data_IF_481902276867
#
_entry.id   IF_481902276867
#
_cell.length_a   1.000
_cell.length_b   1.000
_cell.length_c   1.000
_cell.angle_alpha   90.00
_cell.angle_beta   90.00
_cell.angle_gamma   90.00
#
_symmetry.space_group_name_H-M   'P 1'
#
loop_
_entity.id
_entity.type
_entity.pdbx_description
1 polymer ?
#
# COMPACT_ATOMS: atom_id res chain seq x y z
N UNK A 1 96.17 -6.34 -46.55
CA UNK A 1 95.48 -5.20 -47.98
C UNK A 1 94.69 -6.25 -49.00
N UNK A 2 93.83 -6.48 -49.13
CA UNK A 2 92.58 -5.74 -49.06
C UNK A 2 90.60 -6.96 -49.03
N UNK A 3 89.74 -6.16 -48.35
CA UNK A 3 88.66 -6.74 -48.09
C UNK A 3 87.84 -7.15 -49.63
N UNK A 4 86.41 -8.10 -49.17
CA UNK A 4 85.82 -8.41 -48.69
C UNK A 4 84.66 -8.88 -49.74
N UNK A 5 83.72 -9.75 -49.08
CA UNK A 5 83.17 -10.97 -49.45
C UNK A 5 81.40 -10.22 -49.61
N UNK A 6 80.57 -10.83 -50.32
CA UNK A 6 79.10 -11.41 -50.74
C UNK A 6 77.94 -10.58 -50.78
N UNK A 7 77.20 -10.87 -52.04
CA UNK A 7 75.56 -11.46 -51.57
C UNK A 7 74.54 -10.67 -51.31
N UNK A 8 73.86 -10.71 -52.30
CA UNK A 8 72.56 -9.74 -52.34
C UNK A 8 70.90 -10.70 -51.73
N UNK A 9 69.96 -10.30 -52.19
CA UNK A 9 68.43 -10.80 -50.91
C UNK A 9 67.34 -11.54 -51.46
N UNK A 10 67.51 -12.55 -50.36
CA UNK A 10 66.13 -13.17 -50.32
C UNK A 10 64.73 -13.03 -51.20
N UNK A 11 64.13 -14.09 -51.48
CA UNK A 11 62.56 -14.52 -51.30
C UNK A 11 62.05 -15.30 -50.69
N UNK A 12 61.21 -15.10 -50.05
CA UNK A 12 60.50 -15.76 -48.90
C UNK A 12 59.40 -16.71 -49.32
N UNK A 13 59.60 -18.19 -48.43
CA UNK A 13 58.90 -19.29 -49.04
C UNK A 13 57.65 -19.61 -48.12
N UNK A 14 56.90 -19.61 -49.31
CA UNK A 14 55.17 -19.73 -49.31
C UNK A 14 55.05 -21.47 -48.38
N UNK A 15 53.90 -21.44 -47.62
CA UNK A 15 53.46 -22.29 -47.14
C UNK A 15 53.80 -23.46 -46.64
N UNK A 16 52.95 -24.22 -45.68
CA UNK A 16 52.63 -25.40 -45.37
C UNK A 16 52.67 -25.88 -43.71
N UNK A 17 51.98 -25.43 -43.21
CA UNK A 17 51.38 -25.87 -41.67
C UNK A 17 50.09 -25.46 -41.20
N UNK A 18 49.03 -26.55 -41.79
CA UNK A 18 47.91 -26.41 -41.23
C UNK A 18 47.40 -27.74 -40.82
N UNK A 19 47.20 -28.02 -39.56
CA UNK A 19 46.24 -29.62 -39.37
C UNK A 19 47.33 -30.49 -38.35
N UNK A 20 47.64 -29.50 -36.99
CA UNK A 20 47.82 -31.07 -35.69
C UNK A 20 47.90 -29.95 -34.40
N UNK A 21 47.05 -28.77 -34.03
CA UNK A 21 47.55 -28.49 -32.69
C UNK A 21 46.54 -27.56 -32.12
N UNK A 22 45.45 -27.73 -31.71
CA UNK A 22 44.80 -27.04 -31.10
C UNK A 22 43.22 -27.78 -30.36
N UNK A 23 43.15 -29.30 -29.82
CA UNK A 23 42.04 -29.46 -29.29
C UNK A 23 42.34 -29.73 -27.46
N UNK A 24 42.87 -28.31 -27.17
CA UNK A 24 43.26 -28.48 -25.22
C UNK A 24 42.90 -26.97 -25.30
N UNK A 25 41.76 -26.77 -25.45
CA UNK A 25 41.20 -25.03 -24.81
C UNK A 25 39.90 -25.15 -24.78
N UNK A 26 38.84 -25.48 -24.30
CA UNK A 26 37.65 -25.23 -24.30
C UNK A 26 36.60 -26.07 -23.11
N UNK A 27 37.59 -25.79 -22.07
CA UNK A 27 37.55 -26.13 -20.62
C UNK A 27 37.58 -25.35 -19.81
N UNK A 28 36.50 -23.88 -19.60
CA UNK A 28 36.65 -22.92 -18.71
C UNK A 28 36.11 -21.70 -18.76
N UNK A 29 35.12 -21.54 -19.22
CA UNK A 29 34.09 -20.32 -19.16
C UNK A 29 32.82 -20.68 -18.72
N UNK A 30 32.61 -21.54 -18.41
CA UNK A 30 30.90 -21.99 -18.02
C UNK A 30 30.70 -22.34 -16.38
N UNK A 31 31.52 -21.40 -15.52
CA UNK A 31 31.32 -20.93 -13.99
C UNK A 31 30.16 -19.48 -13.95
N UNK A 32 29.26 -19.93 -14.54
CA UNK A 32 28.00 -18.98 -13.81
C UNK A 32 28.15 -18.84 -12.58
N UNK A 33 28.82 -18.86 -11.55
CA UNK A 33 27.98 -18.70 -10.01
C UNK A 33 26.98 -17.92 -10.53
N UNK A 34 26.11 -19.05 -10.10
CA UNK A 34 24.45 -18.22 -9.74
C UNK A 34 25.10 -17.86 -8.00
N UNK A 35 25.54 -16.54 -7.89
CA UNK A 35 25.44 -16.20 -7.11
C UNK A 35 23.67 -16.57 -6.56
N UNK A 36 24.14 -16.94 -5.76
CA UNK A 36 22.29 -17.69 -4.68
C UNK A 36 22.71 -16.14 -3.86
N UNK A 37 22.05 -15.24 -4.54
CA UNK A 37 21.97 -13.96 -3.66
C UNK A 37 21.34 -14.05 -2.95
N UNK A 38 21.99 -14.30 -1.36
CA UNK A 38 21.71 -14.51 -0.33
C UNK A 38 20.48 -12.91 0.65
N UNK A 39 19.87 -12.95 -0.61
CA UNK A 39 18.92 -11.98 0.33
C UNK A 39 17.77 -12.38 1.05
N UNK A 40 17.68 -11.94 2.35
CA UNK A 40 18.36 -10.38 2.79
C UNK A 40 20.03 -10.89 3.45
N UNK A 41 20.59 -10.03 3.10
CA UNK A 41 21.84 -10.65 3.99
C UNK A 41 22.32 -9.54 5.15
N UNK A 42 21.37 -8.10 4.98
CA UNK A 42 21.54 -7.21 6.07
C UNK A 42 19.96 -6.57 6.41
N UNK A 43 19.63 -6.05 7.65
CA UNK A 43 18.51 -5.86 7.89
C UNK A 43 17.81 -5.01 6.60
N UNK A 44 16.57 -5.43 6.28
CA UNK A 44 15.20 -4.36 5.46
C UNK A 44 14.94 -3.46 6.55
N UNK A 45 14.47 -2.08 5.83
CA UNK A 45 14.24 -0.78 6.41
C UNK A 45 12.42 -0.75 5.50
N UNK A 46 11.66 -0.87 6.55
CA UNK A 46 10.41 -0.64 6.12
C UNK A 46 9.63 0.55 6.49
N UNK A 47 9.56 1.26 5.53
CA UNK A 47 8.85 3.29 5.73
C UNK A 47 7.67 3.29 5.95
N UNK A 48 6.89 3.44 6.80
CA UNK A 48 5.33 3.58 6.78
C UNK A 48 5.03 5.27 6.73
N UNK A 49 4.39 5.67 5.63
CA UNK A 49 4.25 7.12 5.95
C UNK A 49 3.27 7.86 6.85
N UNK A 50 3.02 7.34 7.98
CA UNK A 50 2.14 7.77 8.61
C UNK A 50 3.30 8.14 9.89
N UNK A 51 2.20 8.54 11.37
CA UNK A 51 2.93 8.23 12.43
C UNK A 51 3.12 7.54 13.24
N UNK A 52 3.68 7.02 14.37
CA UNK A 52 4.20 5.79 14.95
C UNK A 52 2.39 5.50 15.80
N UNK A 53 2.36 4.35 15.86
CA UNK A 53 0.87 4.43 16.81
C UNK A 53 -0.46 4.52 16.59
N UNK A 54 -0.12 4.95 15.09
CA UNK A 54 -1.11 4.57 14.03
C UNK A 54 -1.74 2.63 13.44
N UNK A 55 -2.68 2.80 12.78
CA UNK A 55 -3.09 1.21 12.31
C UNK A 55 -1.98 1.29 11.24
N UNK A 56 -1.43 1.74 10.69
CA UNK A 56 -0.78 1.30 9.31
C UNK A 56 0.41 0.90 10.35
N UNK A 57 1.61 1.64 11.18
CA UNK A 57 2.05 1.33 12.20
C UNK A 57 2.78 0.05 12.83
N UNK A 58 1.01 0.00 13.68
CA UNK A 58 0.92 -1.54 14.27
C UNK A 58 0.78 -2.33 13.51
N UNK A 59 0.32 -2.38 12.17
CA UNK A 59 0.09 -3.51 11.53
C UNK A 59 2.14 -3.44 10.71
N UNK A 60 2.48 -2.75 10.49
CA UNK A 60 4.03 -3.24 10.03
C UNK A 60 4.86 -3.77 11.03
N UNK A 61 4.63 -3.38 12.32
CA UNK A 61 5.34 -3.77 12.93
C UNK A 61 4.88 -5.15 13.47
N UNK A 62 3.81 -5.84 13.28
CA UNK A 62 3.17 -7.19 13.77
C UNK A 62 4.25 -7.89 12.31
N UNK A 63 3.59 -7.39 11.46
CA UNK A 63 4.28 -8.27 10.45
C UNK A 63 6.28 -8.13 10.13
N UNK A 64 6.61 -7.53 11.06
CA UNK A 64 7.99 -7.73 10.83
C UNK A 64 8.28 -8.54 12.49
N UNK A 65 7.10 -8.60 13.26
CA UNK A 65 7.50 -9.52 14.89
C UNK A 65 6.96 -10.90 13.78
N UNK A 66 6.29 -11.55 13.39
CA UNK A 66 5.97 -12.50 12.47
C UNK A 66 6.69 -12.95 11.57
N UNK A 67 7.31 -12.09 11.02
CA UNK A 67 9.03 -12.51 9.65
C UNK A 67 9.63 -12.51 9.84
N UNK A 68 10.22 -12.63 11.54
CA UNK A 68 11.49 -12.99 12.19
C UNK A 68 12.17 -13.93 11.92
N UNK A 69 11.65 -15.03 11.35
CA UNK A 69 12.31 -16.23 10.72
C UNK A 69 12.53 -16.41 9.42
N UNK A 70 11.75 -15.65 8.64
CA UNK A 70 11.99 -15.31 7.53
C UNK A 70 13.26 -14.62 6.84
N UNK A 71 13.08 -13.62 7.88
CA UNK A 71 14.15 -12.19 7.82
C UNK A 71 14.72 -12.11 9.15
N UNK A 72 15.34 -12.97 9.19
CA UNK A 72 16.91 -13.07 10.39
C UNK A 72 17.84 -11.84 11.09
N UNK A 73 17.67 -11.29 9.64
CA UNK A 73 18.45 -10.08 10.13
C UNK A 73 17.95 -8.40 10.37
N UNK A 74 16.26 -8.93 10.45
CA UNK A 74 15.51 -8.38 11.25
C UNK A 74 14.94 -7.28 9.93
N UNK A 75 13.50 -6.42 10.25
CA UNK A 75 12.57 -5.81 9.69
C UNK A 75 12.61 -4.45 11.03
N UNK A 76 13.16 -3.00 10.28
CA UNK A 76 13.35 -1.87 11.01
C UNK A 76 12.05 -1.33 10.02
N UNK A 77 10.84 -0.91 11.22
CA UNK A 77 10.07 -0.25 10.90
C UNK A 77 10.30 1.08 10.85
N UNK A 78 10.29 2.47 10.59
CA UNK A 78 10.54 3.66 10.53
C UNK A 78 9.28 4.00 9.62
N UNK A 79 8.68 5.35 10.63
CA UNK A 79 7.60 6.51 10.71
C UNK A 79 8.17 7.43 9.92
N UNK A 80 7.51 8.17 8.68
CA UNK A 80 8.05 9.21 7.89
C UNK A 80 7.00 10.27 7.76
N UNK A 81 5.91 10.54 8.96
CA UNK A 81 4.67 11.69 8.19
C UNK A 81 5.23 12.86 7.45
N UNK A 82 3.99 13.02 6.69
CA UNK A 82 3.75 14.56 6.30
C UNK A 82 3.49 14.63 4.71
N UNK A 83 3.00 15.64 4.54
CA UNK A 83 3.03 15.89 3.17
C UNK A 83 1.80 15.17 2.31
N UNK A 84 0.58 15.27 3.31
CA UNK A 84 -0.53 13.19 3.42
C UNK A 84 0.12 12.30 2.52
N UNK A 85 0.88 11.85 3.69
CA UNK A 85 1.85 10.45 3.32
C UNK A 85 2.92 10.57 1.75
N UNK A 86 2.95 11.79 1.39
CA UNK A 86 3.29 11.91 0.38
C UNK A 86 4.99 11.92 0.72
N UNK A 87 5.68 12.33 1.44
CA UNK A 87 7.08 12.69 2.11
C UNK A 87 7.25 11.03 1.98
N UNK A 88 6.94 10.18 3.03
CA UNK A 88 7.68 8.88 3.23
C UNK A 88 7.41 8.58 2.04
N UNK A 89 6.24 8.04 1.62
CA UNK A 89 6.61 7.70 0.10
C UNK A 89 7.19 7.80 -1.33
N UNK A 90 7.52 9.40 -1.40
CA UNK A 90 8.68 9.65 -1.86
C UNK A 90 9.92 9.32 -1.38
N UNK A 91 9.99 9.67 0.05
CA UNK A 91 11.92 8.68 0.31
C UNK A 91 12.01 7.53 0.24
N UNK A 92 10.77 6.49 0.07
CA UNK A 92 10.97 5.13 -0.28
C UNK A 92 10.74 4.79 -2.06
N UNK A 93 10.03 5.54 -2.65
CA UNK A 93 10.33 5.20 -3.90
C UNK A 93 11.39 5.54 -4.32
N UNK A 94 12.12 6.46 -3.90
CA UNK A 94 13.74 7.62 -4.25
C UNK A 94 14.68 6.66 -3.48
N UNK A 95 14.34 5.31 -2.80
CA UNK A 95 16.06 4.87 -1.89
C UNK A 95 16.24 3.88 -3.38
N UNK A 96 17.41 3.25 -3.10
CA UNK A 96 18.49 2.44 -3.82
C UNK A 96 17.35 1.31 -4.20
N UNK A 97 17.33 0.61 -5.31
CA UNK A 97 16.35 -0.62 -5.88
C UNK A 97 16.96 -1.95 -5.11
N UNK A 98 17.65 -1.61 -4.11
CA UNK A 98 18.69 -3.38 -4.09
C UNK A 98 17.60 -3.70 -2.89
N UNK A 99 16.06 -3.31 -3.07
CA UNK A 99 15.38 -4.49 -1.89
C UNK A 99 15.38 -4.19 -1.00
N UNK A 100 16.27 -3.27 0.26
CA UNK A 100 16.28 -3.20 1.14
C UNK A 100 15.49 -2.54 2.03
N UNK A 101 14.80 -1.46 1.11
CA UNK A 101 13.67 -0.48 1.30
C UNK A 101 12.74 -0.44 1.06
N UNK A 102 11.53 -1.08 1.93
CA UNK A 102 10.26 -1.32 1.31
C UNK A 102 9.30 0.04 2.02
N UNK A 103 8.21 0.47 1.17
CA UNK A 103 6.67 1.14 1.43
C UNK A 103 5.79 0.30 2.07
N UNK A 104 5.37 0.10 3.28
CA UNK A 104 4.25 -0.35 3.45
C UNK A 104 3.12 0.63 3.57
N UNK A 105 2.76 0.88 1.96
CA UNK A 105 1.71 1.83 1.64
C UNK A 105 0.31 1.08 1.59
N UNK A 106 -0.84 1.99 1.29
CA UNK A 106 -2.34 2.06 1.47
C UNK A 106 -2.50 3.03 0.00
N UNK A 107 -3.96 2.14 -0.29
CA UNK A 107 -4.27 3.18 -1.50
C UNK A 107 -4.43 4.16 -1.71
N UNK A 108 -4.65 5.33 -0.65
CA UNK A 108 -4.47 6.41 -0.26
C UNK A 108 -2.94 6.82 -0.64
N UNK A 109 -2.04 6.79 -0.44
CA UNK A 109 -0.61 7.48 -0.47
C UNK A 109 0.11 6.70 -1.55
N UNK A 110 -0.39 5.50 -2.14
CA UNK A 110 0.44 5.17 -3.64
C UNK A 110 -0.43 5.63 -4.90
N UNK A 111 -1.82 5.68 -4.49
CA UNK A 111 -2.83 6.25 -5.83
C UNK A 111 -3.21 8.03 -5.59
N UNK A 112 -4.55 7.59 -4.80
CA UNK A 112 -5.19 8.80 -5.35
C UNK A 112 -5.18 9.80 -4.40
N UNK A 113 -4.29 10.42 -3.27
CA UNK A 113 -3.31 11.49 -3.17
C UNK A 113 -2.68 12.30 -4.61
N UNK A 114 -2.32 11.16 -5.22
CA UNK A 114 -1.21 11.75 -6.76
C UNK A 114 -2.52 12.60 -7.73
N UNK A 115 -3.73 13.17 -7.32
CA UNK A 115 -4.79 13.63 -7.81
C UNK A 115 -4.92 15.07 -7.96
N UNK A 116 -4.58 14.77 -6.08
CA UNK A 116 -5.17 16.40 -5.46
C UNK A 116 -3.84 16.79 -4.71
N UNK A 117 -2.74 16.37 -4.76
CA UNK A 117 -0.96 16.83 -4.26
C UNK A 117 -0.20 16.61 -5.10
N UNK A 118 0.59 17.56 -4.93
CA UNK A 118 1.72 17.40 -5.80
C UNK A 118 2.80 16.56 -5.07
N UNK A 119 3.11 16.01 -5.75
CA UNK A 119 4.02 14.77 -5.21
C UNK A 119 5.22 14.09 -6.19
N UNK A 120 5.97 14.31 -6.00
CA UNK A 120 7.78 13.88 -6.06
C UNK A 120 7.44 12.66 -7.00
N UNK A 121 6.44 12.20 -7.06
CA UNK A 121 6.67 10.26 -7.53
C UNK A 121 4.84 9.88 -8.53
N UNK A 122 4.93 9.27 -9.07
CA UNK A 122 3.95 8.54 -9.93
C UNK A 122 3.58 7.05 -9.26
N UNK A 123 2.76 6.40 -9.97
CA UNK A 123 2.46 5.21 -9.67
C UNK A 123 3.18 4.21 -10.23
N UNK A 124 4.18 4.52 -11.33
CA UNK A 124 5.39 4.49 -11.81
C UNK A 124 6.68 4.81 -11.22
N UNK A 125 6.84 5.32 -10.31
CA UNK A 125 7.96 5.69 -9.96
C UNK A 125 7.92 3.87 -8.67
N UNK A 126 7.58 3.33 -8.68
CA UNK A 126 7.29 1.91 -7.07
C UNK A 126 6.79 0.61 -8.52
N UNK A 127 7.02 -0.36 -7.81
CA UNK A 127 6.37 -1.95 -8.11
C UNK A 127 5.96 -2.16 -7.20
N UNK A 128 4.31 -2.49 -6.64
CA UNK A 128 4.28 -3.80 -5.80
C UNK A 128 4.82 -5.04 -5.78
N UNK A 129 5.29 -5.68 -4.68
CA UNK A 129 5.50 -6.77 -4.33
C UNK A 129 4.31 -7.41 -4.27
N UNK A 130 3.55 -7.32 -3.15
CA UNK A 130 2.08 -7.70 -2.75
C UNK A 130 1.27 -6.78 -1.83
N UNK A 131 0.30 -7.42 -2.14
CA UNK A 131 -0.98 -6.40 -1.47
C UNK A 131 -0.57 -7.61 0.49
N UNK A 132 -1.04 -7.07 0.98
CA UNK A 132 -0.94 -7.65 2.32
C UNK A 132 -2.45 -7.88 2.91
N UNK A 133 -3.37 -6.99 2.84
CA UNK A 133 -4.72 -7.04 3.26
C UNK A 133 -5.02 -5.80 3.21
N UNK A 134 -6.51 -5.79 4.09
CA UNK A 134 -7.97 -4.44 4.24
C UNK A 134 -7.54 -4.35 5.41
N UNK A 135 -8.37 -2.53 5.48
CA UNK A 135 -8.59 -1.89 6.71
C UNK A 135 -10.05 -1.61 5.96
N UNK A 136 -11.07 -2.29 6.30
CA UNK A 136 -12.49 -1.60 5.89
C UNK A 136 -12.75 -0.26 6.43
N UNK A 137 -13.11 0.48 5.37
CA UNK A 137 -13.75 1.96 5.82
C UNK A 137 -15.04 1.66 6.62
N UNK A 138 -14.85 2.71 7.51
CA UNK A 138 -16.50 1.99 8.68
C UNK A 138 -17.19 3.04 9.06
N UNK A 139 -18.58 3.64 8.65
CA UNK A 139 -19.06 4.71 9.17
C UNK A 139 -19.24 4.87 10.86
N UNK A 140 -19.07 5.52 11.23
CA UNK A 140 -19.43 5.88 12.51
C UNK A 140 -20.37 7.03 12.61
N UNK A 141 -21.21 7.44 14.38
CA UNK A 141 -21.73 8.33 14.32
C UNK A 141 -21.88 8.51 15.94
N UNK A 142 -22.32 9.27 16.58
CA UNK A 142 -22.25 9.56 17.87
C UNK A 142 -23.58 9.10 18.35
N UNK A 143 -23.84 8.42 19.39
CA UNK A 143 -25.21 7.19 19.60
C UNK A 143 -26.15 8.39 19.38
N UNK A 144 -26.97 8.25 18.21
CA UNK A 144 -28.51 9.97 18.35
C UNK A 144 -29.30 8.87 18.09
N UNK A 145 -30.84 8.69 18.97
CA UNK A 145 -31.66 8.19 17.88
C UNK A 145 -32.42 8.50 17.01
N UNK A 146 -32.32 9.69 16.17
CA UNK A 146 -32.84 10.06 15.09
C UNK A 146 -31.81 9.05 14.06
N UNK A 147 -30.85 8.30 14.16
CA UNK A 147 -30.14 7.24 13.28
C UNK A 147 -29.44 6.24 13.86
N UNK A 148 -30.49 4.78 14.45
CA UNK A 148 -30.02 4.16 14.64
C UNK A 148 -29.19 2.83 13.43
N UNK A 149 -29.11 3.11 12.49
CA UNK A 149 -29.12 2.33 11.65
C UNK A 149 -28.57 3.08 10.54
N UNK A 150 -27.82 2.55 9.30
CA UNK A 150 -27.49 3.24 7.73
C UNK A 150 -28.91 3.27 7.39
N UNK A 151 -30.15 2.88 7.28
CA UNK A 151 -31.34 3.62 7.18
C UNK A 151 -31.76 4.92 7.55
N UNK A 152 -31.69 4.85 8.69
CA UNK A 152 -32.20 5.97 9.30
C UNK A 152 -31.48 7.17 9.14
N UNK A 153 -29.76 6.90 9.09
CA UNK A 153 -29.10 7.62 8.29
C UNK A 153 -29.28 8.84 7.48
N UNK A 154 -29.39 7.70 6.49
CA UNK A 154 -29.96 8.02 4.67
C UNK A 154 -31.42 8.70 4.76
N UNK A 155 -32.31 8.41 5.69
CA UNK A 155 -33.54 8.84 5.44
C UNK A 155 -33.51 10.40 5.99
N UNK A 156 -32.73 10.54 7.70
CA UNK A 156 -32.38 11.76 8.03
C UNK A 156 -31.68 13.21 7.09
N UNK A 157 -30.82 11.95 6.09
CA UNK A 157 -29.76 12.69 5.40
C UNK A 157 -30.71 13.53 4.18
N UNK A 158 -31.06 12.48 3.50
CA UNK A 158 -32.71 12.86 2.58
C UNK A 158 -33.57 14.14 3.28
N UNK A 159 -34.12 14.15 4.21
CA UNK A 159 -34.67 15.21 4.31
C UNK A 159 -34.39 16.32 5.12
N UNK A 160 -33.25 16.38 5.30
CA UNK A 160 -32.07 17.66 6.00
C UNK A 160 -30.93 17.61 5.01
N UNK A 161 -30.74 18.07 3.77
CA UNK A 161 -29.77 18.13 2.63
C UNK A 161 -28.69 19.26 3.21
N UNK A 162 -27.28 18.49 3.30
CA UNK A 162 -26.28 19.06 3.51
C UNK A 162 -25.80 20.06 5.70
N UNK A 163 -27.29 18.90 6.25
CA UNK A 163 -27.25 19.18 7.63
C UNK A 163 -26.26 18.22 8.30
N UNK A 164 -25.94 17.34 7.60
CA UNK A 164 -25.12 16.01 8.50
C UNK A 164 -23.91 16.20 7.98
N UNK A 165 -22.61 16.53 8.95
CA UNK A 165 -21.34 17.05 8.25
C UNK A 165 -20.49 15.56 9.07
N UNK A 166 -19.37 14.65 8.26
CA UNK A 166 -18.92 13.99 7.94
C UNK A 166 -17.39 14.03 7.99
N UNK A 167 -17.13 13.74 9.16
CA UNK A 167 -15.34 13.76 9.26
C UNK A 167 -14.79 13.02 8.40
N UNK A 168 -13.65 13.02 7.67
CA UNK A 168 -12.76 12.47 6.90
C UNK A 168 -11.55 12.71 7.17
N UNK A 169 -10.56 11.52 7.62
CA UNK A 169 -9.01 12.38 8.01
C UNK A 169 -7.71 12.34 6.44
N UNK A 170 -8.91 13.49 5.70
CA UNK A 170 -7.93 14.38 5.25
C UNK A 170 -8.62 14.04 3.90
N UNK A 171 -8.75 15.26 3.37
CA UNK A 171 -9.57 15.65 1.98
C UNK A 171 -9.42 14.89 0.62
N UNK A 172 -8.00 14.37 0.64
CA UNK A 172 -7.69 13.30 -0.23
C UNK A 172 -7.61 11.73 -0.09
N UNK A 173 -8.28 11.76 1.08
CA UNK A 173 -8.28 10.65 1.76
C UNK A 173 -9.42 9.31 0.66
N UNK A 174 -9.27 7.93 0.96
CA UNK A 174 -9.60 6.84 0.57
C UNK A 174 -11.29 7.00 1.45
N UNK A 175 -11.00 7.75 2.48
CA UNK A 175 -12.35 7.64 3.36
C UNK A 175 -13.33 8.34 2.96
N UNK A 176 -13.03 9.57 2.36
CA UNK A 176 -13.40 10.58 1.64
C UNK A 176 -14.42 10.32 0.45
N UNK A 177 -13.45 9.35 -0.44
CA UNK A 177 -14.06 8.68 -1.92
C UNK A 177 -15.14 7.73 -0.96
N UNK A 178 -14.96 7.24 -0.51
CA UNK A 178 -16.09 6.42 0.29
C UNK A 178 -17.22 6.86 0.57
N UNK A 179 -17.71 8.14 1.21
CA UNK A 179 -18.43 9.15 1.74
C UNK A 179 -18.96 9.52 0.90
N UNK A 180 -18.52 10.03 -0.17
CA UNK A 180 -19.12 10.72 -1.61
C UNK A 180 -19.80 9.49 -2.40
N UNK A 181 -19.32 7.92 -2.68
CA UNK A 181 -19.86 6.81 -2.92
C UNK A 181 -21.41 6.89 -2.53
N UNK A 182 -21.36 6.75 -1.31
CA UNK A 182 -22.66 6.78 -0.35
C UNK A 182 -23.69 7.67 -0.45
N UNK A 183 -22.76 8.88 -0.70
CA UNK A 183 -23.53 10.01 -0.63
C UNK A 183 -24.85 9.99 -2.05
N UNK A 184 -23.63 9.30 -3.29
CA UNK A 184 -24.25 9.26 -4.71
C UNK A 184 -24.99 8.14 -4.55
N UNK A 185 -24.89 7.16 -4.30
CA UNK A 185 -25.85 5.59 -4.12
C UNK A 185 -26.79 5.79 -3.16
N UNK A 186 -26.73 6.42 -2.47
CA UNK A 186 -28.26 6.98 -1.72
C UNK A 186 -29.05 8.16 -1.98
N UNK A 187 -28.78 9.18 -2.96
CA UNK A 187 -28.94 10.00 -3.18
C UNK A 187 -29.37 10.94 -1.81
N UNK A 188 -28.38 11.39 -1.39
CA UNK A 188 -28.02 12.42 -0.15
C UNK A 188 -27.43 13.30 -0.24
N UNK A 189 -26.86 14.10 0.39
CA UNK A 189 -26.13 15.15 0.49
C UNK A 189 -25.66 15.27 2.04
N UNK A 190 -24.51 15.43 1.72
CA UNK A 190 -23.48 14.97 3.15
C UNK A 190 -22.66 16.10 2.67
N UNK A 191 -21.63 16.86 3.94
CA UNK A 191 -20.75 17.79 4.45
C UNK A 191 -19.39 17.13 4.83
N UNK A 192 -18.82 16.85 3.91
CA UNK A 192 -17.14 16.13 4.43
C UNK A 192 -16.46 17.44 4.85
N UNK A 193 -16.17 16.78 6.05
CA UNK A 193 -14.78 17.60 6.70
C UNK A 193 -13.80 17.27 6.98
N UNK A 194 -12.41 17.54 6.41
CA UNK A 194 -11.36 16.97 6.67
C UNK A 194 -10.42 17.45 8.27
N UNK A 195 -10.05 15.95 8.33
CA UNK A 195 -9.08 16.28 9.57
C UNK A 195 -8.10 15.69 9.54
N UNK A 196 -6.88 15.63 10.27
CA UNK A 196 -5.98 15.25 10.29
C UNK A 196 -5.56 13.99 11.21
N UNK A 197 -6.18 13.36 10.04
CA UNK A 197 -6.32 11.94 10.42
C UNK A 197 -7.71 11.61 11.31
N UNK A 198 -7.61 9.96 11.44
CA UNK A 198 -8.69 9.48 12.21
C UNK A 198 -8.88 9.44 13.60
N UNK A 199 -7.84 9.96 14.25
CA UNK A 199 -8.42 10.25 15.55
C UNK A 199 -8.82 11.54 16.34
N UNK A 200 -8.78 12.97 14.81
CA UNK A 200 -9.19 13.86 14.70
C UNK A 200 -10.34 13.61 14.58
N UNK A 201 -10.79 13.03 13.30
CA UNK A 201 -12.10 12.47 13.35
C UNK A 201 -13.01 12.04 14.55
N UNK A 202 -12.33 11.17 14.87
CA UNK A 202 -13.36 10.66 16.14
C UNK A 202 -13.52 11.48 17.39
N UNK A 203 -12.37 12.54 17.69
CA UNK A 203 -12.17 13.61 18.56
C UNK A 203 -13.68 15.06 18.06
N UNK A 204 -13.39 14.83 16.79
CA UNK A 204 -14.66 15.77 16.53
C UNK A 204 -16.23 15.09 16.32
N UNK A 205 -16.27 14.11 16.50
CA UNK A 205 -17.55 13.59 16.52
C UNK A 205 -17.87 13.47 17.94
N UNK A 206 -17.33 12.79 19.30
CA UNK A 206 -17.28 13.13 20.52
C UNK A 206 -17.73 14.53 20.70
N UNK A 207 -16.84 15.51 20.35
CA UNK A 207 -17.22 17.03 20.78
C UNK A 207 -18.74 17.48 19.79
N UNK A 208 -19.17 16.94 19.41
CA UNK A 208 -20.93 16.97 18.86
C UNK A 208 -19.92 17.98 17.08
N UNK A 209 -18.70 18.55 16.82
CA UNK A 209 -18.71 19.02 15.50
C UNK A 209 -18.94 18.51 14.52
N UNK A 210 -19.07 17.32 14.14
CA UNK A 210 -19.63 16.63 13.06
C UNK A 210 -20.84 15.46 13.69
N UNK A 211 -21.25 15.26 13.04
CA UNK A 211 -22.60 13.59 13.12
C UNK A 211 -22.00 12.82 12.73
N UNK A 212 -21.80 12.41 11.82
CA UNK A 212 -20.30 11.31 11.43
C UNK A 212 -19.38 11.35 11.02
N UNK A 213 -18.64 10.15 10.93
CA UNK A 213 -17.21 10.05 11.10
C UNK A 213 -17.00 8.48 9.99
N UNK A 214 -15.65 8.99 8.87
CA UNK A 214 -15.89 7.68 7.80
C UNK A 214 -14.29 7.59 8.50
N UNK A 215 -13.85 6.45 9.05
CA UNK A 215 -12.42 6.17 9.71
C UNK A 215 -12.40 4.53 9.40
N UNK A 216 -11.39 3.79 9.67
CA UNK A 216 -10.98 2.69 9.33
C UNK A 216 -11.29 1.43 10.60
N UNK A 217 -11.59 0.40 10.04
CA UNK A 217 -12.07 -0.76 11.20
C UNK A 217 -10.94 -0.71 13.07
N UNK A 218 -9.66 -0.45 12.13
CA UNK A 218 -8.73 -0.53 13.66
C UNK A 218 -9.24 0.45 14.51
N UNK A 219 -9.42 1.74 14.21
CA UNK A 219 -10.06 2.60 14.88
C UNK A 219 -11.41 2.53 15.33
N UNK A 220 -12.72 1.85 14.62
CA UNK A 220 -14.10 1.75 14.62
C UNK A 220 -13.71 0.62 16.11
N UNK A 221 -12.97 -0.38 15.56
CA UNK A 221 -12.77 -1.25 16.72
C UNK A 221 -12.23 -0.82 18.20
N UNK A 222 -11.25 0.58 18.29
CA UNK A 222 -11.16 1.01 19.49
C UNK A 222 -11.82 1.91 20.12
N UNK A 223 -12.90 2.09 19.47
CA UNK A 223 -13.86 3.09 20.01
C UNK A 223 -15.91 2.59 19.94
N UNK A 224 -15.75 1.69 19.25
CA UNK A 224 -16.95 0.96 18.84
C UNK A 224 -17.24 -0.01 20.24
N UNK A 225 -18.00 0.14 21.66
CA UNK A 225 -17.75 -1.05 22.43
C UNK A 225 -19.13 -0.65 23.57
N UNK A 226 -19.55 -1.69 24.09
CA UNK A 226 -20.51 -1.55 25.13
C UNK A 226 -20.35 -0.60 25.83
N UNK A 227 -21.61 0.29 26.32
CA UNK A 227 -21.20 1.86 26.90
C UNK A 227 -20.59 3.03 26.37
N UNK A 228 -20.34 2.76 24.89
CA UNK A 228 -19.48 3.79 24.05
C UNK A 228 -20.65 4.95 23.78
N UNK A 229 -20.03 6.13 23.62
CA UNK A 229 -21.00 7.03 23.07
C UNK A 229 -21.32 6.94 21.46
N UNK A 230 -20.11 5.94 21.00
CA UNK A 230 -20.17 5.77 19.53
C UNK A 230 -20.58 4.86 18.87
N UNK A 231 -21.40 4.80 17.81
CA UNK A 231 -21.71 3.74 17.17
C UNK A 231 -20.90 3.61 15.69
N UNK A 232 -20.91 1.93 15.18
CA UNK A 232 -21.00 1.80 14.20
C UNK A 232 -22.13 1.63 13.21
N UNK A 233 -22.27 2.05 12.15
CA UNK A 233 -23.40 2.16 11.29
C UNK A 233 -23.33 1.57 9.72
N UNK A 234 -22.30 1.13 9.70
CA UNK A 234 -22.00 0.41 8.26
C UNK A 234 -20.24 0.04 8.14
N UNK A 235 -20.50 -0.61 7.68
CA UNK A 235 -18.67 -1.56 7.01
C UNK A 235 -18.95 -1.43 5.50
N UNK A 236 -17.86 -1.00 4.78
CA UNK A 236 -17.69 -0.77 3.36
C UNK A 236 -16.61 -1.98 3.25
N UNK A 237 -17.33 -3.21 3.54
CA UNK A 237 -16.52 -4.33 3.49
C UNK A 237 -17.44 -5.74 2.40
N UNK A 238 -17.50 -6.79 1.73
CA UNK A 238 -17.92 -7.76 1.54
C UNK A 238 -18.54 -8.44 2.64
N UNK A 239 -17.95 -9.13 3.67
CA UNK A 239 -18.35 -9.54 5.07
C UNK A 239 -17.94 -8.53 6.08
N UNK A 240 -18.62 -8.66 7.15
CA UNK A 240 -18.46 -8.15 8.58
C UNK A 240 -16.69 -8.08 8.90
N UNK A 241 -16.20 -7.39 9.47
CA UNK A 241 -15.01 -7.26 10.60
C UNK A 241 -15.23 -8.28 11.61
N UNK A 242 -14.04 -9.43 11.29
CA UNK A 242 -14.16 -10.43 12.64
C UNK A 242 -14.30 -10.02 14.23
N UNK A 243 -13.42 -9.03 14.40
CA UNK A 243 -13.18 -7.97 15.78
C UNK A 243 -14.18 -6.99 16.39
N UNK A 244 -15.06 -6.81 15.39
CA UNK A 244 -16.21 -6.07 15.47
C UNK A 244 -17.54 -6.79 14.19
N UNK A 245 -18.06 -7.56 14.99
CA UNK A 245 -18.92 -8.21 14.49
C UNK A 245 -20.33 -7.84 14.40
N UNK A 246 -20.70 -7.09 15.71
CA UNK A 246 -22.04 -6.40 15.66
C UNK A 246 -22.60 -5.03 14.24
N UNK A 247 -21.31 -4.36 14.06
CA UNK A 247 -21.47 -3.75 12.72
C UNK A 247 -21.93 -4.13 11.27
N UNK A 248 -22.95 -3.87 10.70
CA UNK A 248 -23.24 -4.56 9.77
C UNK A 248 -22.62 -3.90 8.13
N UNK A 249 -22.72 -4.71 7.38
CA UNK A 249 -21.96 -4.37 6.33
C UNK A 249 -22.62 -3.52 5.43
N UNK A 250 -22.74 -2.52 4.62
CA UNK A 250 -23.29 -1.60 3.58
C UNK A 250 -24.36 -2.56 2.50
N UNK A 251 -23.95 -3.87 2.31
CA UNK A 251 -24.54 -4.71 1.66
C UNK A 251 -25.57 -5.54 2.08
N UNK A 252 -25.51 -5.81 3.78
CA UNK A 252 -26.36 -6.38 4.43
C UNK A 252 -27.53 -5.40 4.56
N UNK A 253 -27.25 -4.13 4.61
CA UNK A 253 -28.74 -2.80 4.44
C UNK A 253 -28.80 -2.38 3.18
N UNK A 254 -28.88 -2.95 2.27
CA UNK A 254 -29.53 -2.95 0.67
C UNK A 254 -28.49 -1.57 -0.10
N UNK A 255 -27.25 -1.37 0.51
CA UNK A 255 -26.41 -0.52 -0.77
C UNK A 255 -25.36 -1.26 -1.01
N UNK A 256 -25.55 -1.47 -2.35
CA UNK A 256 -24.26 -2.27 -2.44
C UNK A 256 -22.93 -1.35 -3.06
N UNK A 257 -22.01 -0.94 -2.08
CA UNK A 257 -20.96 -0.38 -1.67
C UNK A 257 -19.94 -1.38 -1.40
N UNK A 258 -19.06 -1.41 -1.52
CA UNK A 258 -17.57 -2.30 -1.58
C UNK A 258 -16.31 -1.31 -1.41
N UNK A 259 -15.74 -0.62 -0.42
CA UNK A 259 -14.41 0.10 -0.39
C UNK A 259 -13.65 -0.09 0.97
N UNK A 260 -12.36 -0.61 0.85
CA UNK A 260 -11.77 -1.11 1.78
C UNK A 260 -10.18 -0.45 1.31
N UNK A 261 -9.86 0.08 2.29
CA UNK A 261 -8.06 0.40 1.91
C UNK A 261 -7.03 -0.66 2.19
N UNK A 262 -6.80 -1.04 0.69
CA UNK A 262 -6.22 -2.26 0.85
C UNK A 262 -4.57 -1.48 0.92
N UNK A 263 -3.91 -2.39 1.76
CA UNK A 263 -2.50 -1.92 2.24
C UNK A 263 -1.22 -3.15 1.50
N UNK A 264 -0.38 -2.64 1.01
CA UNK A 264 0.93 -3.31 -0.28
C UNK A 264 2.02 -3.06 0.87
N UNK A 265 2.90 -3.98 0.32
CA UNK A 265 4.52 -4.16 -0.05
C UNK A 265 4.93 -3.60 -1.09
N UNK A 266 5.73 -2.16 -1.08
CA UNK A 266 5.90 -1.96 -2.37
C UNK A 266 8.18 -1.27 -2.25
N UNK A 267 8.21 -1.39 -3.40
CA UNK A 267 9.57 -1.11 -3.76
C UNK A 267 10.25 -0.27 -4.91
N UNK A 268 11.54 0.30 -4.62
CA UNK A 268 11.49 1.37 -6.02
C UNK A 268 11.36 0.57 -7.41
N UNK A 269 11.52 1.53 -8.61
CA UNK A 269 10.80 0.88 -9.13
C UNK A 269 11.55 0.23 -10.50
N UNK A 270 13.22 0.28 -10.33
CA UNK A 270 13.95 -0.82 -10.92
C UNK A 270 14.66 -1.47 -9.59
N UNK A 271 14.13 -2.14 -8.61
CA UNK A 271 14.20 -3.26 -8.04
C UNK A 271 14.05 -4.50 -8.75
N UNK A 272 15.39 -5.18 -8.96
CA UNK A 272 15.78 -6.68 -9.79
C UNK A 272 14.87 -7.61 -9.27
N UNK A 273 14.04 -7.94 -10.79
CA UNK A 273 12.43 -9.07 -10.81
C UNK A 273 13.06 -9.97 -9.61
N UNK A 274 14.34 -10.73 -9.44
CA UNK A 274 14.96 -11.83 -8.28
C UNK A 274 14.68 -11.75 -6.61
N UNK A 275 14.99 -10.52 -6.51
CA UNK A 275 14.89 -9.70 -5.04
C UNK A 275 13.36 -9.48 -5.00
N UNK A 276 12.31 -8.95 -5.65
CA UNK A 276 11.12 -8.77 -5.50
C UNK A 276 9.98 -10.36 -4.84
N UNK A 277 10.95 -11.16 -5.92
CA UNK A 277 10.43 -12.72 -6.05
C UNK A 277 11.29 -13.23 -4.53
N UNK A 278 12.32 -12.96 -3.96
CA UNK A 278 12.94 -12.95 -3.00
C UNK A 278 12.01 -12.80 -2.07
N UNK A 279 11.56 -11.24 -1.93
CA UNK A 279 10.60 -11.13 -0.83
C UNK A 279 8.68 -11.36 -1.07
N UNK A 280 8.81 -11.36 -2.28
CA UNK A 280 7.46 -12.24 -1.83
C UNK A 280 7.20 -13.35 -1.79
N UNK A 281 8.29 -14.22 -1.67
CA UNK A 281 8.67 -15.47 -1.33
C UNK A 281 8.68 -15.86 -0.12
N UNK A 282 9.03 -14.90 0.80
CA UNK A 282 9.70 -14.99 1.96
C UNK A 282 8.33 -14.32 2.57
N UNK A 283 7.56 -13.54 2.14
CA UNK A 283 6.41 -12.44 2.89
C UNK A 283 5.20 -13.46 3.19
N UNK A 284 4.73 -14.29 1.70
CA UNK A 284 3.83 -14.67 1.78
C UNK A 284 3.38 -15.81 2.91
N UNK A 285 4.35 -16.56 3.13
CA UNK A 285 4.32 -17.78 4.22
C UNK A 285 4.21 -17.01 5.59
N UNK A 286 4.82 -15.67 6.00
CA UNK A 286 4.49 -15.01 7.27
C UNK A 286 2.53 -14.66 7.22
N UNK A 287 2.55 -14.10 6.27
CA UNK A 287 1.24 -13.42 5.51
C UNK A 287 0.10 -14.16 5.80
N UNK A 288 0.49 -15.48 5.45
CA UNK A 288 -0.84 -16.76 5.47
C UNK A 288 -0.62 -17.80 6.64
N UNK A 289 0.19 -17.53 7.59
CA UNK A 289 0.53 -18.33 8.89
C UNK A 289 -0.54 -17.57 10.01
N UNK A 290 -1.31 -19.13 10.48
CA UNK A 290 -2.39 -18.35 11.20
C UNK A 290 -2.51 -18.07 12.46
N UNK A 291 -0.91 -18.26 12.74
CA UNK A 291 -1.06 -17.27 14.10
C UNK A 291 -0.84 -15.82 13.99
N UNK A 292 -0.70 -15.45 12.53
CA UNK A 292 -0.02 -13.94 11.86
C UNK A 292 -1.89 -13.56 11.65
N UNK A 293 -2.75 -14.15 10.79
CA UNK A 293 -4.06 -14.17 10.65
C UNK A 293 -5.11 -13.77 11.80
N UNK A 294 -4.50 -14.35 12.70
CA UNK A 294 -5.44 -14.37 14.28
C UNK A 294 -5.14 -13.04 14.71
N UNK A 295 -3.50 -12.37 15.02
CA UNK A 295 -3.44 -11.43 15.25
C UNK A 295 -3.39 -9.94 14.00
N UNK A 296 -3.85 -10.62 13.23
CA UNK A 296 -4.18 -9.07 12.07
C UNK A 296 -5.52 -9.06 12.22
N UNK A 297 -6.14 -9.63 12.38
CA UNK A 297 -8.00 -10.32 12.93
C UNK A 297 -8.54 -9.46 14.36
N UNK A 298 -7.54 -9.80 15.12
CA UNK A 298 -7.70 -9.05 16.55
C UNK A 298 -7.27 -7.31 16.73
N UNK A 299 -6.40 -6.71 15.72
CA UNK A 299 -6.34 -5.38 15.17
C UNK A 299 -7.35 -4.90 14.31
N UNK A 300 -8.32 -5.74 13.90
CA UNK A 300 -8.98 -5.62 12.64
C UNK A 300 -8.74 -5.57 11.57
N UNK A 301 -7.11 -5.67 10.71
CA UNK A 301 -6.76 -5.58 9.59
C UNK A 301 -7.26 -7.23 9.16
N UNK A 302 -7.92 -6.82 7.82
CA UNK A 302 -8.31 -7.98 7.26
C UNK A 302 -7.08 -8.89 6.11
N UNK A 303 -6.58 -10.05 6.86
CA UNK A 303 -5.47 -10.31 5.88
C UNK A 303 -6.19 -11.00 4.51
N UNK A 304 -5.48 -10.17 3.73
CA UNK A 304 -6.07 -10.51 1.75
C UNK A 304 -4.67 -10.35 1.26
N UNK A 305 -4.03 -11.54 0.94
CA UNK A 305 -2.63 -11.52 0.18
C UNK A 305 -2.81 -11.62 -1.20
N UNK A 306 -2.53 -10.77 -2.17
CA UNK A 306 -2.45 -10.67 -3.56
C UNK A 306 -1.03 -10.32 -3.92
N UNK A 307 -1.40 -11.03 -5.44
CA UNK A 307 0.17 -10.89 -6.14
C UNK A 307 -0.20 -9.75 -6.56
N UNK A 308 1.70 -9.20 -6.91
CA UNK A 308 1.62 -7.91 -7.32
C UNK A 308 1.14 -7.66 -8.34
N UNK A 309 0.50 -8.81 -9.54
CA UNK A 309 -0.32 -7.99 -10.70
C UNK A 309 -1.58 -7.55 -10.03
N UNK A 310 -2.15 -8.63 -9.47
CA UNK A 310 -3.99 -8.67 -9.03
C UNK A 310 -3.82 -7.62 -7.93
N UNK A 311 -3.00 -6.80 -7.76
CA UNK A 311 -2.69 -5.66 -6.60
C UNK A 311 -2.41 -4.56 -7.28
N UNK A 312 -1.71 -3.95 -8.60
CA UNK A 312 -1.43 -3.54 -9.31
C UNK A 312 -3.08 -3.13 -10.07
N UNK A 313 -3.51 -4.02 -10.27
CA UNK A 313 -5.19 -3.96 -11.19
C UNK A 313 -5.66 -3.12 -9.98
N UNK A 314 -5.99 -3.68 -9.00
CA UNK A 314 -7.22 -3.24 -7.85
C UNK A 314 -6.72 -1.79 -7.27
N UNK A 315 -5.24 -1.21 -7.45
CA UNK A 315 -4.81 -0.07 -7.35
C UNK A 315 -4.95 1.06 -8.05
N UNK A 316 -4.72 0.61 -9.57
CA UNK A 316 -4.97 1.18 -10.64
C UNK A 316 -6.64 1.20 -10.77
N UNK A 317 -7.44 0.74 -11.05
CA UNK A 317 -9.05 0.58 -10.76
C UNK A 317 -9.61 1.80 -9.50
N UNK A 318 -8.72 1.93 -8.40
CA UNK A 318 -8.91 3.08 -7.24
C UNK A 318 -8.42 4.15 -7.89
N UNK A 319 -7.71 4.02 -8.37
CA UNK A 319 -6.69 5.64 -9.28
C UNK A 319 -7.49 6.00 -9.88
N UNK A 320 -8.40 5.18 -10.63
CA UNK A 320 -9.05 5.74 -12.29
C UNK A 320 -10.43 6.34 -11.54
N UNK A 321 -10.73 5.65 -10.43
CA UNK A 321 -12.53 5.88 -9.47
C UNK A 321 -11.99 7.39 -9.14
N UNK A 322 -10.93 7.20 -8.30
CA UNK A 322 -10.53 8.62 -7.31
C UNK A 322 -10.27 9.67 -8.24
N UNK A 323 -9.92 9.50 -9.57
CA UNK A 323 -9.65 10.52 -10.49
C UNK A 323 -11.17 11.33 -10.93
N UNK A 324 -11.98 10.12 -11.39
CA UNK A 324 -13.30 10.70 -11.66
C UNK A 324 -14.18 11.39 -10.80
N UNK A 325 -13.94 10.48 -9.43
CA UNK A 325 -14.98 11.95 -8.68
C UNK A 325 -13.84 13.21 -8.07
N UNK A 326 -13.08 12.92 -7.81
CA UNK A 326 -12.10 13.97 -7.68
C UNK A 326 -12.16 15.60 -8.90
N UNK A 327 -12.66 14.82 -9.79
CA UNK A 327 -12.49 15.44 -11.54
C UNK A 327 -14.48 16.22 -11.35
N UNK A 328 -14.82 15.58 -10.68
CA UNK A 328 -16.68 16.02 -10.52
C UNK A 328 -16.83 17.13 -9.09
N UNK A 329 -16.45 16.62 -8.29
CA UNK A 329 -15.86 17.44 -7.15
C UNK A 329 -15.01 18.94 -7.27
N UNK A 330 -14.18 18.99 -8.61
CA UNK A 330 -12.95 20.03 -8.71
C UNK A 330 -12.02 20.15 -7.60
N UNK A 331 -11.46 18.75 -7.47
CA UNK A 331 -10.74 18.70 -6.55
C UNK A 331 -8.98 18.21 -7.03
N UNK A 332 -9.20 18.30 -8.00
CA UNK A 332 -7.88 18.04 -9.03
C UNK A 332 -7.30 19.21 -8.89
N UNK A 333 -5.93 18.81 -8.35
CA UNK A 333 -4.71 19.52 -8.51
C UNK A 333 -4.38 20.67 -9.60
N UNK A 334 -4.35 21.55 -9.68
CA UNK A 334 -3.80 22.76 -11.07
C UNK A 334 -2.80 21.80 -11.36
N UNK A 335 -3.08 21.64 -13.07
CA UNK A 335 -1.69 21.71 -14.13
C UNK A 335 -0.86 23.03 -13.66
N UNK A 336 0.61 22.91 -13.49
CA UNK A 336 1.27 24.10 -13.35
C UNK A 336 1.67 24.24 -14.87
#
# INVERSE_FOLDING_TARGET
>A
MSKAHRSGPRRTRFAVAAALGAAIGTVLLSAGCAEKSDYPAKAVKVIVPFGPGGPSDVNARLIAEHAKAQFPKGIAVTNVPGGSATTGTYQGVSSEPDGYTWIYGGTSELSSVLHTVEAPYTMDSYRLVLKVGNMPTVLLVKKDPRWPTLAAFIDHAKANPGAVKVGTPGDASFNRLMGEQLAAAAGINLVMVPFNGNAAVVQGLLGGHIQAGLVNSPDARAHVKDGSEIAGLAVFSAKRVASIPTIPTTREQGVDLVGTISHYIAVPKQTPDAVVAAIEKRLKPVLADPAYVKAAEAIAFEADVQDAAVARSELTRWYETAGTLYGKLGMLKKKQ
#
